data_IF_117667244823
#
_entry.id   IF_117667244823
#
_cell.length_a   1.000
_cell.length_b   1.000
_cell.length_c   1.000
_cell.angle_alpha   90.00
_cell.angle_beta   90.00
_cell.angle_gamma   90.00
#
_symmetry.space_group_name_H-M   'P 1'
#
loop_
_entity.id
_entity.type
_entity.pdbx_description
1 polymer ?
#
# COMPACT_ATOMS: atom_id res chain seq x y z
N UNK A 1 17.28 -8.65 -15.27
CA UNK A 1 15.98 -8.28 -15.99
C UNK A 1 14.85 -9.00 -15.17
N UNK A 2 14.12 -8.67 -14.49
CA UNK A 2 12.73 -9.92 -14.21
C UNK A 2 12.07 -10.05 -14.73
N UNK A 3 11.49 -11.30 -14.83
CA UNK A 3 10.67 -11.93 -15.69
C UNK A 3 9.04 -11.60 -14.99
N UNK A 4 8.11 -11.69 -15.81
CA UNK A 4 6.90 -11.45 -15.21
C UNK A 4 6.43 -12.09 -13.96
N UNK A 5 6.80 -13.06 -13.61
CA UNK A 5 6.97 -13.93 -12.73
C UNK A 5 7.65 -13.37 -11.22
N UNK A 6 8.65 -12.57 -11.34
CA UNK A 6 9.30 -12.12 -10.48
C UNK A 6 8.54 -10.96 -9.89
N UNK A 7 7.89 -10.24 -11.03
CA UNK A 7 7.69 -8.68 -10.42
C UNK A 7 5.86 -9.40 -10.02
N UNK A 8 5.74 -10.60 -10.08
CA UNK A 8 4.04 -10.37 -9.74
C UNK A 8 4.31 -10.88 -8.39
N UNK A 9 5.55 -11.68 -8.15
CA UNK A 9 5.92 -11.67 -6.36
C UNK A 9 6.44 -10.75 -5.46
N UNK A 10 6.92 -9.62 -6.34
CA UNK A 10 7.18 -8.37 -5.82
C UNK A 10 6.13 -7.63 -5.78
N UNK A 11 4.59 -7.45 -6.40
CA UNK A 11 3.95 -5.85 -6.34
C UNK A 11 3.11 -6.37 -5.22
N UNK A 12 2.98 -6.98 -4.15
CA UNK A 12 2.11 -7.13 -2.70
C UNK A 12 2.80 -5.99 -2.06
N UNK A 13 4.40 -6.47 -1.83
CA UNK A 13 5.46 -5.45 -1.04
C UNK A 13 5.48 -4.37 -1.42
N UNK A 14 5.46 -4.14 -2.94
CA UNK A 14 5.55 -3.00 -3.30
C UNK A 14 4.72 -2.03 -3.35
N UNK A 15 3.26 -2.35 -3.13
CA UNK A 15 2.10 -2.04 -2.83
C UNK A 15 2.15 -1.32 -1.32
N UNK A 16 2.49 -2.30 -0.36
CA UNK A 16 2.90 -1.93 0.93
C UNK A 16 4.37 -1.14 1.13
N UNK A 17 4.57 -0.83 0.28
CA UNK A 17 5.93 0.01 0.40
C UNK A 17 6.75 -0.18 1.26
N UNK A 18 7.02 -1.76 0.94
CA UNK A 18 8.36 -2.54 1.61
C UNK A 18 9.30 -2.77 0.68
N UNK A 19 9.67 -2.71 -0.34
CA UNK A 19 10.41 -3.11 -1.52
C UNK A 19 11.88 -2.01 -0.73
N UNK A 20 12.53 -2.36 -1.49
CA UNK A 20 14.03 -1.47 -1.50
C UNK A 20 13.93 -0.82 -2.16
N UNK A 21 14.88 0.25 -2.75
CA UNK A 21 15.08 0.93 -4.39
C UNK A 21 15.46 0.35 -5.50
N UNK A 22 16.45 -0.41 -4.99
CA UNK A 22 17.22 -1.34 -5.63
C UNK A 22 15.65 -2.31 -6.67
N UNK A 23 14.88 -2.85 -5.52
CA UNK A 23 13.91 -3.95 -6.14
C UNK A 23 12.96 -2.82 -6.87
N UNK A 24 12.64 -1.75 -6.22
CA UNK A 24 11.69 -0.63 -7.21
C UNK A 24 12.02 -0.13 -8.55
N UNK A 25 13.25 0.08 -8.71
CA UNK A 25 13.69 0.40 -10.24
C UNK A 25 13.50 -0.64 -10.55
N UNK A 26 13.98 -2.11 -10.52
CA UNK A 26 13.78 -2.81 -11.40
C UNK A 26 12.37 -3.72 -11.92
N UNK A 27 11.47 -3.14 -11.07
CA UNK A 27 9.90 -3.76 -10.97
C UNK A 27 9.44 -2.55 -11.80
N UNK A 28 10.13 -1.17 -11.93
CA UNK A 28 9.66 -0.43 -12.79
C UNK A 28 9.89 -0.35 -13.94
N UNK A 29 11.18 -0.83 -14.47
CA UNK A 29 11.85 -1.29 -15.62
C UNK A 29 10.63 -2.42 -16.44
N UNK A 30 10.58 -3.26 -15.48
CA UNK A 30 9.62 -4.57 -16.20
C UNK A 30 8.50 -3.81 -16.35
N UNK A 31 7.88 -3.01 -16.01
CA UNK A 31 6.44 -2.81 -16.01
C UNK A 31 6.40 -1.57 -17.13
N UNK A 32 7.55 -1.04 -17.34
CA UNK A 32 7.51 -0.34 -18.60
C UNK A 32 7.21 -0.46 -20.21
N UNK A 33 7.92 -2.11 -20.05
CA UNK A 33 8.26 -2.81 -21.13
C UNK A 33 6.82 -3.98 -21.20
N UNK A 34 5.93 -4.26 -20.26
CA UNK A 34 5.34 -5.10 -20.05
C UNK A 34 4.04 -5.11 -19.66
N UNK A 35 3.57 -4.85 -20.87
CA UNK A 35 1.57 -4.55 -20.97
C UNK A 35 0.66 -5.30 -19.73
N UNK A 36 1.23 -6.92 -20.24
CA UNK A 36 0.45 -7.51 -19.13
C UNK A 36 0.80 -7.33 -17.76
N UNK A 37 1.49 -6.73 -17.43
CA UNK A 37 1.88 -7.10 -15.59
C UNK A 37 1.07 -5.50 -15.42
N UNK A 38 1.21 -4.72 -15.80
CA UNK A 38 0.68 -3.09 -15.70
C UNK A 38 -0.83 -3.68 -15.52
N UNK A 39 -1.31 -4.10 -16.83
CA UNK A 39 -2.66 -4.66 -16.58
C UNK A 39 -3.17 -5.59 -15.25
N UNK A 40 -2.14 -6.70 -15.02
CA UNK A 40 -2.40 -7.30 -13.73
C UNK A 40 -2.09 -6.48 -12.65
N UNK A 41 -1.69 -5.15 -12.40
CA UNK A 41 -1.02 -4.38 -11.29
C UNK A 41 -2.02 -3.72 -11.18
N UNK A 42 -2.94 -3.32 -12.34
CA UNK A 42 -4.26 -2.74 -12.19
C UNK A 42 -5.57 -3.53 -11.47
N UNK A 43 -5.88 -4.67 -11.79
CA UNK A 43 -6.45 -5.59 -11.31
C UNK A 43 -6.24 -5.40 -9.60
N UNK A 44 -4.70 -6.31 -9.79
CA UNK A 44 -3.95 -6.93 -8.56
C UNK A 44 -4.17 -5.49 -7.15
N UNK A 45 -4.27 -3.91 -7.55
CA UNK A 45 -4.29 -2.94 -6.79
C UNK A 45 -5.56 -3.27 -5.99
N UNK A 46 -6.75 -4.05 -6.13
CA UNK A 46 -8.43 -3.55 -5.96
C UNK A 46 -8.28 -4.92 -4.74
N UNK A 47 -7.49 -5.91 -4.63
CA UNK A 47 -7.47 -6.77 -3.90
C UNK A 47 -6.99 -6.67 -2.41
N UNK A 48 -5.77 -5.98 -2.29
CA UNK A 48 -5.44 -5.66 -0.79
C UNK A 48 -6.50 -4.76 -0.09
N UNK A 49 -7.25 -4.08 -0.97
CA UNK A 49 -8.35 -2.47 -0.26
C UNK A 49 -9.65 -3.74 0.04
N UNK A 50 -9.87 -4.78 -0.84
CA UNK A 50 -11.49 -5.22 -0.70
C UNK A 50 -10.98 -6.18 0.75
N UNK A 51 -9.69 -6.92 1.00
CA UNK A 51 -9.41 -7.28 2.16
C UNK A 51 -8.98 -6.07 2.96
N UNK A 52 -8.34 -5.31 3.42
CA UNK A 52 -8.56 -4.19 4.75
C UNK A 52 -9.77 -3.62 4.29
N UNK A 53 -10.81 -3.71 3.86
CA UNK A 53 -11.94 -3.15 4.07
C UNK A 53 -12.92 -4.62 4.89
N UNK A 54 -13.08 -5.68 4.56
CA UNK A 54 -13.01 -6.78 4.67
C UNK A 54 -12.76 -7.11 6.31
N UNK A 55 -11.55 -6.87 6.26
CA UNK A 55 -11.34 -7.34 7.51
C UNK A 55 -10.71 -5.87 8.43
N UNK A 56 -10.92 -5.02 8.27
CA UNK A 56 -11.38 -3.75 8.88
C UNK A 56 -11.90 -3.79 10.26
N UNK A 57 -11.14 -4.22 11.65
CA UNK A 57 -11.69 -3.65 12.43
C UNK A 57 -12.37 -2.43 12.86
N UNK A 58 -13.38 -2.09 13.09
CA UNK A 58 -14.19 -0.92 13.38
C UNK A 58 -13.44 -0.85 14.74
N UNK A 59 -12.30 0.58 14.56
CA UNK A 59 -11.61 1.05 15.53
C UNK A 59 -12.45 1.14 16.59
N UNK A 60 -12.17 0.98 18.01
CA UNK A 60 -13.34 0.91 19.26
C UNK A 60 -13.37 2.45 19.43
N UNK A 61 -14.87 2.71 19.91
CA UNK A 61 -15.12 4.16 19.87
C UNK A 61 -14.06 5.03 20.96
N UNK A 62 -13.89 4.14 22.08
CA UNK A 62 -13.38 5.19 22.90
C UNK A 62 -11.79 5.21 22.66
N UNK A 63 -10.54 4.92 21.55
CA UNK A 63 -9.84 4.69 21.15
C UNK A 63 -10.16 5.76 20.02
N UNK A 64 -11.06 5.95 19.32
CA UNK A 64 -11.06 6.61 18.32
C UNK A 64 -11.27 8.24 18.86
N UNK A 65 -12.02 8.19 20.09
CA UNK A 65 -12.69 9.18 20.86
C UNK A 65 -10.96 9.90 21.29
N UNK A 66 -9.93 9.29 22.33
CA UNK A 66 -8.92 9.56 23.13
C UNK A 66 -8.21 10.13 21.82
N UNK A 67 -7.93 9.55 20.85
CA UNK A 67 -6.81 9.46 19.46
C UNK A 67 -7.55 10.93 19.17
N UNK A 68 -8.86 11.14 18.94
CA UNK A 68 -9.10 12.88 18.62
C UNK A 68 -8.52 13.52 19.24
N UNK A 69 -8.81 13.39 20.68
CA UNK A 69 -9.02 14.54 21.76
C UNK A 69 -6.95 14.83 21.80
N UNK A 70 -6.65 13.88 22.15
CA UNK A 70 -4.90 13.75 21.74
C UNK A 70 -4.61 15.23 20.63
N UNK A 71 -5.12 14.67 19.12
CA UNK A 71 -4.41 15.24 18.06
C UNK A 71 -5.30 16.77 18.06
N UNK A 72 -6.65 17.23 18.79
CA UNK A 72 -6.49 18.37 18.89
C UNK A 72 -6.01 19.14 19.69
N UNK A 73 -5.44 18.49 21.35
CA UNK A 73 -4.75 19.30 22.12
C UNK A 73 -3.07 19.84 21.37
N UNK A 74 -2.76 18.56 20.78
CA UNK A 74 -1.40 19.16 19.91
C UNK A 74 -1.35 19.90 19.11
N UNK A 75 -2.79 20.18 18.02
CA UNK A 75 -2.69 20.98 16.69
C UNK A 75 -2.88 22.22 17.26
N UNK A 76 -3.62 22.62 18.75
CA UNK A 76 -3.92 23.74 19.24
C UNK A 76 -2.86 24.45 20.02
N UNK A 77 -1.92 23.25 20.02
CA UNK A 77 -0.87 23.72 20.77
C UNK A 77 0.80 24.19 19.41
N UNK A 78 0.38 24.44 18.85
CA UNK A 78 1.50 24.64 17.82
C UNK A 78 1.12 26.35 16.54
N UNK A 79 0.06 26.33 16.99
CA UNK A 79 -0.60 27.64 16.59
C UNK A 79 -0.57 28.94 17.26
#
# INVERSE_FOLDING_TARGET
MYTCKDSINLLMNFLDGELSQEETQHLREHLQGCSPCVDFLRTYRATPGLCKRALAARMPKEVSEKLTEYLRSKIKSAS
#
